data_IF_257972203285
#
_entry.id   IF_257972203285
#
_cell.length_a   1.000
_cell.length_b   1.000
_cell.length_c   1.000
_cell.angle_alpha   90.00
_cell.angle_beta   90.00
_cell.angle_gamma   90.00
#
_symmetry.space_group_name_H-M   'P 1'
#
loop_
_entity.id
_entity.type
_entity.pdbx_description
1 polymer ?
#
# COMPACT_ATOMS: atom_id res chain seq x y z
N UNK A 1 -64.18 45.15 -31.54
CA UNK A 1 -64.26 44.51 -32.48
C UNK A 1 -64.47 42.90 -32.14
N UNK A 2 -65.16 42.40 -32.07
CA UNK A 2 -65.58 40.61 -32.56
C UNK A 2 -64.11 39.79 -31.98
N UNK A 3 -64.65 38.90 -31.05
CA UNK A 3 -64.92 37.70 -31.39
C UNK A 3 -64.82 36.43 -32.57
N UNK A 4 -64.06 35.33 -32.30
CA UNK A 4 -65.73 34.27 -31.62
C UNK A 4 -64.42 33.22 -31.46
N UNK A 5 -64.93 32.42 -30.29
CA UNK A 5 -64.96 31.34 -29.62
C UNK A 5 -63.92 30.39 -30.22
N UNK A 6 -63.58 28.93 -29.39
CA UNK A 6 -64.46 28.27 -28.68
C UNK A 6 -63.67 26.71 -27.94
N UNK A 7 -63.91 26.58 -25.99
CA UNK A 7 -63.33 25.65 -25.87
C UNK A 7 -64.28 25.16 -25.48
N UNK A 8 -64.42 23.78 -24.83
CA UNK A 8 -63.75 22.54 -24.37
C UNK A 8 -64.63 21.24 -24.48
N UNK A 9 -63.67 19.63 -24.59
CA UNK A 9 -64.14 18.67 -23.90
C UNK A 9 -62.99 17.34 -24.41
N UNK A 10 -62.59 16.57 -23.92
CA UNK A 10 -62.54 15.73 -22.11
C UNK A 10 -61.57 14.58 -22.63
N UNK A 11 -61.18 13.89 -21.37
CA UNK A 11 -60.98 12.80 -21.24
C UNK A 11 -59.27 12.50 -21.96
N UNK A 12 -58.13 11.73 -20.97
CA UNK A 12 -58.43 11.35 -19.61
C UNK A 12 -57.01 11.19 -19.22
N UNK A 13 -56.28 11.72 -18.20
CA UNK A 13 -54.91 10.87 -17.38
C UNK A 13 -54.77 9.40 -17.01
N UNK A 14 -53.58 9.13 -17.05
CA UNK A 14 -53.37 7.95 -16.48
C UNK A 14 -52.09 8.00 -15.90
N UNK A 15 -52.23 8.02 -14.36
CA UNK A 15 -51.18 7.81 -13.33
C UNK A 15 -51.68 6.50 -12.55
N UNK A 16 -50.71 5.98 -11.60
CA UNK A 16 -49.96 4.98 -10.97
C UNK A 16 -50.32 3.70 -10.38
N UNK A 17 -49.49 2.38 -10.67
CA UNK A 17 -49.95 1.25 -9.90
C UNK A 17 -48.95 0.54 -9.54
N UNK A 18 -48.55 0.45 -7.93
CA UNK A 18 -48.22 -0.62 -7.21
C UNK A 18 -49.44 -1.21 -6.39
N UNK A 19 -49.42 -2.09 -5.50
CA UNK A 19 -48.46 -3.86 -5.81
C UNK A 19 -49.31 -4.76 -5.33
N UNK A 20 -48.60 -5.81 -5.65
CA UNK A 20 -49.48 -6.88 -4.92
C UNK A 20 -48.49 -8.03 -4.54
N UNK A 21 -48.83 -8.39 -3.25
CA UNK A 21 -47.74 -9.23 -2.47
C UNK A 21 -48.82 -10.74 -2.95
N UNK A 22 -48.19 -12.02 -2.72
CA UNK A 22 -48.62 -13.06 -2.44
C UNK A 22 -47.48 -14.22 -2.41
N UNK A 23 -47.53 -14.96 -1.05
CA UNK A 23 -46.44 -15.51 -0.48
C UNK A 23 -46.84 -17.25 -0.83
N UNK A 24 -46.30 -18.17 -0.41
CA UNK A 24 -44.99 -18.97 -0.23
C UNK A 24 -45.66 -20.59 -0.69
N UNK A 25 -44.17 -21.41 -1.33
CA UNK A 25 -44.55 -22.47 -1.29
C UNK A 25 -43.09 -23.53 -1.60
N UNK A 26 -42.30 -23.95 -0.22
CA UNK A 26 -41.65 -25.01 0.31
C UNK A 26 -40.66 -25.62 -0.84
N UNK A 27 -39.47 -26.19 -0.66
CA UNK A 27 -38.66 -27.39 -0.55
C UNK A 27 -37.68 -28.46 -1.63
N UNK A 28 -37.34 -28.15 -2.36
CA UNK A 28 -35.41 -29.07 -2.43
C UNK A 28 -36.01 -30.10 -2.86
N UNK A 29 -35.18 -31.40 -3.02
CA UNK A 29 -33.62 -30.94 -3.90
C UNK A 29 -33.16 -31.82 -5.00
N UNK A 30 -31.90 -31.55 -5.54
CA UNK A 30 -30.92 -32.41 -6.21
C UNK A 30 -30.45 -32.74 -7.30
N UNK A 31 -29.23 -32.13 -7.87
CA UNK A 31 -27.98 -33.07 -8.39
C UNK A 31 -27.84 -32.70 -10.19
N UNK A 32 -26.16 -32.51 -9.91
CA UNK A 32 -24.70 -32.63 -11.19
C UNK A 32 -25.21 -32.41 -12.61
N UNK A 33 -24.23 -31.63 -13.00
CA UNK A 33 -23.39 -31.28 -14.12
C UNK A 33 -23.83 -31.76 -15.45
N UNK A 34 -23.10 -31.27 -16.26
CA UNK A 34 -21.11 -31.03 -16.36
C UNK A 34 -21.16 -29.88 -17.63
N UNK A 35 -20.15 -29.17 -17.55
CA UNK A 35 -19.63 -27.57 -18.08
C UNK A 35 -18.58 -27.98 -18.82
N UNK A 36 -18.67 -26.57 -19.69
CA UNK A 36 -18.03 -26.85 -21.01
C UNK A 36 -17.68 -25.37 -20.94
N UNK A 37 -15.76 -24.90 -21.10
CA UNK A 37 -15.07 -23.72 -20.47
C UNK A 37 -15.04 -22.90 -21.19
N UNK A 38 -14.91 -21.68 -21.16
CA UNK A 38 -14.27 -20.48 -22.00
C UNK A 38 -13.86 -19.93 -21.09
N UNK A 39 -12.73 -18.80 -20.84
CA UNK A 39 -12.11 -17.72 -20.32
C UNK A 39 -10.87 -18.18 -19.66
N UNK A 40 -9.98 -18.14 -19.73
CA UNK A 40 -8.33 -17.90 -19.74
C UNK A 40 -8.62 -16.52 -19.10
N UNK A 41 -8.26 -16.41 -17.83
CA UNK A 41 -7.90 -15.14 -17.48
C UNK A 41 -7.59 -15.21 -16.13
N UNK A 42 -5.64 -15.21 -16.28
CA UNK A 42 -4.61 -15.16 -14.92
C UNK A 42 -4.10 -15.70 -14.08
N UNK A 43 -4.03 -17.04 -14.13
CA UNK A 43 -2.64 -17.73 -13.81
C UNK A 43 -1.86 -16.71 -13.58
N UNK A 44 -1.52 -16.04 -12.72
CA UNK A 44 -0.62 -15.44 -12.40
C UNK A 44 0.46 -16.19 -10.90
N UNK A 45 1.68 -16.61 -11.28
CA UNK A 45 2.02 -17.92 -10.17
C UNK A 45 2.01 -17.31 -8.47
N UNK A 46 1.56 -18.12 -7.78
CA UNK A 46 1.86 -18.39 -6.72
C UNK A 46 3.15 -18.36 -6.05
N UNK A 47 3.95 -17.03 -6.03
CA UNK A 47 4.62 -17.05 -5.37
C UNK A 47 4.95 -16.85 -4.46
N UNK A 48 4.68 -17.68 -3.20
CA UNK A 48 5.37 -17.43 -1.73
C UNK A 48 6.76 -17.11 -1.50
N UNK A 49 6.67 -15.76 -1.25
CA UNK A 49 7.79 -14.90 -1.17
C UNK A 49 8.63 -15.75 0.23
N UNK A 50 10.01 -15.87 -0.16
CA UNK A 50 10.96 -16.26 0.99
C UNK A 50 10.68 -16.11 2.14
N UNK A 51 11.08 -14.88 2.22
CA UNK A 51 10.20 -14.32 3.62
C UNK A 51 9.58 -14.53 4.01
N UNK A 52 8.07 -14.61 3.54
CA UNK A 52 6.82 -15.58 4.26
C UNK A 52 6.88 -16.65 4.73
N UNK A 53 7.63 -17.44 3.81
CA UNK A 53 8.20 -19.01 4.49
C UNK A 53 9.07 -18.74 5.49
N UNK A 54 10.06 -18.27 5.78
CA UNK A 54 11.26 -17.96 6.37
C UNK A 54 10.29 -17.19 7.72
N UNK A 55 9.18 -16.20 7.98
CA UNK A 55 8.76 -15.85 8.82
C UNK A 55 7.73 -17.15 9.76
N UNK A 56 7.11 -17.70 8.66
CA UNK A 56 6.33 -18.73 9.26
C UNK A 56 7.05 -20.01 10.03
N UNK A 57 7.92 -20.58 9.53
CA UNK A 57 8.99 -21.51 9.36
C UNK A 57 10.07 -21.32 11.25
N UNK A 58 10.35 -19.58 10.99
CA UNK A 58 11.58 -19.60 11.75
C UNK A 58 11.53 -18.64 12.95
N UNK A 59 11.18 -17.67 11.86
CA UNK A 59 10.55 -16.04 13.00
C UNK A 59 9.51 -16.08 13.91
N UNK A 60 8.10 -17.09 13.50
CA UNK A 60 7.15 -17.70 14.65
C UNK A 60 7.83 -18.44 15.86
N UNK A 61 8.76 -18.89 15.50
CA UNK A 61 8.59 -20.42 16.58
C UNK A 61 10.10 -19.55 17.15
N UNK A 62 11.18 -18.77 17.07
CA UNK A 62 11.88 -17.95 17.43
C UNK A 62 11.05 -17.04 18.43
N UNK A 63 10.23 -16.22 18.15
CA UNK A 63 9.24 -15.45 19.23
C UNK A 63 8.58 -15.98 19.82
N UNK A 64 8.02 -17.41 19.97
CA UNK A 64 7.06 -18.09 20.35
C UNK A 64 8.33 -18.39 21.50
N UNK A 65 9.33 -18.76 21.34
CA UNK A 65 10.11 -19.03 22.70
C UNK A 65 10.94 -18.06 23.63
N UNK A 66 11.01 -16.59 22.84
CA UNK A 66 11.82 -16.16 23.36
C UNK A 66 10.92 -15.02 24.27
N UNK A 67 9.64 -14.77 24.18
CA UNK A 67 8.47 -14.37 24.84
C UNK A 67 7.10 -15.14 24.88
N UNK A 68 7.44 -16.41 24.93
CA UNK A 68 6.96 -17.34 25.40
C UNK A 68 4.74 -16.54 25.29
N UNK A 69 4.47 -16.63 23.75
CA UNK A 69 2.87 -15.54 24.08
C UNK A 69 2.28 -17.04 24.33
N UNK A 70 1.05 -16.55 24.80
CA UNK A 70 -0.49 -17.18 24.86
C UNK A 70 -0.82 -17.89 24.15
N UNK A 71 -0.71 -17.11 23.23
CA UNK A 71 -1.56 -17.22 21.36
C UNK A 71 -0.80 -17.11 20.39
N UNK A 72 -1.04 -17.83 19.63
CA UNK A 72 -0.31 -17.72 17.84
C UNK A 72 -0.62 -16.62 17.16
N UNK A 73 -1.55 -15.88 17.65
CA UNK A 73 -2.34 -14.96 17.18
C UNK A 73 -1.40 -13.83 17.77
N UNK A 74 -0.68 -13.81 18.96
CA UNK A 74 -0.03 -12.66 19.77
C UNK A 74 0.91 -11.84 18.98
N UNK A 75 1.85 -13.17 17.86
CA UNK A 75 2.74 -12.95 17.89
C UNK A 75 3.28 -11.92 16.44
N UNK A 76 3.83 -10.85 17.03
CA UNK A 76 4.30 -9.67 15.84
C UNK A 76 4.18 -10.27 14.71
N UNK A 77 3.25 -9.48 13.65
CA UNK A 77 4.22 -9.62 11.79
C UNK A 77 3.83 -8.42 11.56
N UNK A 78 4.22 -8.34 10.12
CA UNK A 78 4.65 -7.04 9.26
C UNK A 78 3.22 -6.58 8.84
N UNK A 79 2.28 -6.12 9.11
CA UNK A 79 1.42 -4.76 8.54
C UNK A 79 0.95 -4.77 7.42
N UNK A 80 1.81 -3.73 7.14
CA UNK A 80 1.87 -2.48 6.03
C UNK A 80 3.76 -2.29 6.21
N UNK A 81 4.48 -1.48 5.34
CA UNK A 81 5.26 -0.76 4.26
C UNK A 81 4.57 0.34 4.17
N UNK A 82 4.89 1.74 4.64
CA UNK A 82 4.03 2.70 3.69
C UNK A 82 6.03 3.50 3.13
N UNK A 83 5.98 3.49 1.90
CA UNK A 83 6.82 4.42 1.36
C UNK A 83 6.52 5.91 1.00
N UNK A 84 7.36 6.76 1.51
CA UNK A 84 7.01 8.12 1.58
C UNK A 84 7.99 9.32 0.51
N UNK A 85 7.85 9.87 -0.47
CA UNK A 85 9.44 10.41 -1.11
C UNK A 85 8.30 11.74 -1.03
N UNK A 86 9.17 13.09 -0.13
CA UNK A 86 9.03 13.80 -0.56
C UNK A 86 9.59 14.96 -1.48
N UNK A 87 8.77 15.99 -2.44
CA UNK A 87 9.85 16.33 -3.75
C UNK A 87 9.35 17.75 -3.27
N UNK A 88 10.33 18.61 -2.45
CA UNK A 88 10.41 20.02 -2.15
C UNK A 88 10.23 21.05 -3.36
N UNK A 89 10.93 20.66 -4.50
CA UNK A 89 11.08 20.69 -5.70
C UNK A 89 9.89 20.89 -6.76
N UNK A 90 8.70 20.01 -6.18
CA UNK A 90 7.73 19.56 -6.49
C UNK A 90 6.51 20.81 -6.87
N UNK A 91 6.80 21.99 -6.29
CA UNK A 91 5.82 23.23 -6.37
C UNK A 91 6.26 24.13 -7.50
N UNK A 92 7.59 23.73 -7.87
CA UNK A 92 7.91 24.40 -9.10
C UNK A 92 8.03 23.88 -10.28
N UNK A 93 8.03 22.69 -10.60
CA UNK A 93 8.16 21.76 -11.59
C UNK A 93 7.50 20.01 -10.99
N UNK A 94 6.42 20.54 -11.87
CA UNK A 94 5.41 19.22 -11.96
C UNK A 94 6.02 17.85 -12.18
N UNK A 95 6.81 18.51 -13.49
CA UNK A 95 7.77 16.66 -14.29
C UNK A 95 8.79 16.22 -13.03
N UNK A 96 9.02 16.82 -12.47
CA UNK A 96 10.13 16.00 -11.23
C UNK A 96 8.99 15.37 -10.27
N UNK A 97 7.93 15.80 -10.12
CA UNK A 97 6.55 14.81 -9.37
C UNK A 97 6.79 13.40 -10.12
N UNK A 98 6.61 14.16 -11.28
CA UNK A 98 6.42 12.64 -12.68
C UNK A 98 7.27 11.77 -12.40
N UNK A 99 8.52 12.09 -12.60
CA UNK A 99 9.66 11.12 -12.31
C UNK A 99 9.86 10.71 -11.55
N UNK A 100 9.14 10.97 -10.11
CA UNK A 100 9.40 10.21 -8.88
C UNK A 100 8.35 9.04 -8.70
N UNK A 101 7.07 9.86 -9.42
CA UNK A 101 6.09 8.84 -9.33
C UNK A 101 6.40 7.37 -10.49
N UNK A 102 7.25 7.68 -11.52
CA UNK A 102 7.76 6.60 -12.30
C UNK A 102 8.72 5.59 -11.07
N UNK A 103 9.62 6.50 -10.93
CA UNK A 103 10.95 5.64 -10.24
C UNK A 103 10.49 4.91 -8.97
N UNK A 104 9.54 5.44 -8.12
CA UNK A 104 8.54 4.64 -6.76
C UNK A 104 8.15 3.41 -7.54
N UNK A 105 7.29 3.90 -9.08
CA UNK A 105 6.10 2.52 -9.18
C UNK A 105 7.34 1.65 -10.08
N UNK A 106 8.62 1.80 -10.53
CA UNK A 106 9.59 0.80 -10.93
C UNK A 106 10.04 0.04 -9.47
N UNK A 107 10.55 0.74 -8.67
CA UNK A 107 10.83 -0.19 -7.30
C UNK A 107 9.66 -1.11 -6.52
N UNK A 108 8.18 -0.68 -6.46
CA UNK A 108 7.56 -1.45 -6.03
C UNK A 108 6.52 -1.95 -6.35
N UNK A 109 6.61 -1.76 -7.64
CA UNK A 109 5.29 -2.64 -8.83
C UNK A 109 4.32 -1.87 -8.68
N UNK A 110 4.68 -1.05 -7.84
CA UNK A 110 2.80 -0.32 -7.57
C UNK A 110 2.73 1.49 -7.98
N UNK A 111 1.61 1.85 -8.71
CA UNK A 111 1.40 2.91 -9.08
C UNK A 111 1.33 3.74 -7.78
N UNK A 112 2.02 5.19 -7.11
CA UNK A 112 2.03 5.71 -6.16
C UNK A 112 0.86 6.68 -6.01
N UNK A 113 0.23 7.00 -5.28
CA UNK A 113 -0.52 8.48 -4.79
C UNK A 113 0.65 9.74 -4.88
N UNK A 114 0.01 10.79 -5.17
CA UNK A 114 0.36 11.93 -5.00
C UNK A 114 -0.65 12.42 -4.10
N UNK A 115 1.02 13.35 -3.48
CA UNK A 115 0.29 13.75 -1.80
C UNK A 115 0.00 15.03 -2.46
N UNK A 116 -0.75 15.78 -2.24
CA UNK A 116 -1.35 17.13 -1.82
C UNK A 116 -1.29 17.68 -0.64
N UNK A 117 -0.60 19.37 -0.69
CA UNK A 117 -1.17 20.36 0.40
C UNK A 117 -2.63 19.93 1.32
N UNK A 118 -2.12 20.46 2.46
CA UNK A 118 -3.32 20.74 3.52
C UNK A 118 -3.37 21.75 3.79
N UNK A 119 -2.14 22.69 3.72
CA UNK A 119 -2.62 23.72 4.89
C UNK A 119 -1.52 24.65 3.46
N UNK A 120 -1.60 25.94 3.65
CA UNK A 120 -0.95 26.79 2.66
C UNK A 120 0.01 27.07 3.53
N UNK A 121 1.37 27.37 3.58
CA UNK A 121 2.56 27.94 4.35
C UNK A 121 3.56 28.75 3.42
N UNK A 122 3.53 30.07 3.73
CA UNK A 122 4.04 31.09 2.79
C UNK A 122 6.25 30.57 3.14
N UNK A 123 6.43 30.24 3.93
CA UNK A 123 8.06 30.02 3.74
C UNK A 123 8.12 29.06 3.31
N UNK A 124 7.43 28.28 2.38
CA UNK A 124 7.95 26.91 2.09
C UNK A 124 6.92 27.33 0.22
N UNK A 125 6.66 28.34 0.32
CA UNK A 125 6.08 29.11 -1.33
C UNK A 125 4.78 27.99 -1.85
N UNK A 126 4.37 27.77 -0.59
CA UNK A 126 3.29 26.22 -0.78
C UNK A 126 1.85 27.24 -0.86
N UNK A 127 0.89 26.17 -1.34
CA UNK A 127 -0.59 26.31 -1.43
C UNK A 127 -1.30 25.45 -1.60
N UNK A 128 -2.56 25.03 -0.56
CA UNK A 128 -3.65 24.23 -0.49
C UNK A 128 -3.79 23.61 -1.94
N UNK A 129 -3.61 22.21 -2.05
CA UNK A 129 -4.03 21.67 -3.26
C UNK A 129 -2.64 21.55 -4.21
N UNK A 130 -1.45 21.58 -3.89
CA UNK A 130 -0.54 21.87 -4.52
C UNK A 130 0.43 20.57 -4.23
N UNK A 131 0.36 19.75 -5.34
CA UNK A 131 1.30 18.43 -5.14
C UNK A 131 3.09 18.45 -4.93
N UNK A 132 3.31 17.50 -3.45
CA UNK A 132 4.29 17.95 -2.69
C UNK A 132 5.57 16.60 -3.06
N UNK A 133 4.37 15.59 -3.24
CA UNK A 133 4.91 14.34 -2.98
C UNK A 133 4.42 13.45 -3.30
N UNK A 134 4.84 11.98 -3.21
CA UNK A 134 4.40 10.57 -3.56
C UNK A 134 4.52 9.87 -2.16
N UNK A 135 3.42 8.84 -2.01
CA UNK A 135 3.05 7.50 -1.00
C UNK A 135 3.07 6.64 -1.81
N UNK A 136 2.97 5.16 -1.58
CA UNK A 136 2.64 4.05 -1.64
C UNK A 136 2.71 3.49 -0.48
N UNK A 137 2.10 2.64 -0.55
CA UNK A 137 1.62 1.59 0.89
C UNK A 137 1.26 0.15 0.44
N UNK A 138 2.40 -0.39 0.74
CA UNK A 138 2.65 -2.10 0.47
C UNK A 138 1.99 -2.63 1.60
N UNK A 139 1.24 -3.82 1.09
CA UNK A 139 0.46 -4.91 1.88
C UNK A 139 0.66 -6.12 1.20
N UNK A 140 0.34 -7.60 1.87
CA UNK A 140 0.20 -8.77 1.45
C UNK A 140 2.08 -8.88 0.70
N UNK A 141 1.68 -9.49 -0.20
CA UNK A 141 2.96 -10.92 -0.98
C UNK A 141 4.08 -9.49 -1.34
N UNK A 142 3.53 -8.33 -2.14
CA UNK A 142 4.14 -7.21 -2.67
C UNK A 142 4.98 -6.42 -1.02
N UNK A 143 4.46 -6.68 0.27
CA UNK A 143 5.06 -5.99 1.39
C UNK A 143 6.42 -6.68 1.98
N UNK A 144 6.23 -7.86 1.69
CA UNK A 144 7.46 -8.98 2.14
C UNK A 144 8.36 -8.87 0.64
N UNK A 145 8.24 -8.84 -0.66
CA UNK A 145 8.88 -9.16 -1.89
C UNK A 145 9.94 -7.29 -1.63
N UNK A 146 9.32 -6.29 -1.78
CA UNK A 146 9.96 -5.55 -1.25
C UNK A 146 10.80 -5.54 -0.09
N UNK A 147 10.52 -5.71 1.22
CA UNK A 147 11.43 -5.77 2.40
C UNK A 147 12.54 -6.51 2.31
N UNK A 148 12.44 -7.80 1.60
CA UNK A 148 13.18 -8.49 0.82
C UNK A 148 14.87 -8.17 0.11
N UNK A 149 13.67 -7.51 -0.96
CA UNK A 149 14.77 -6.69 -1.68
C UNK A 149 15.24 -5.92 -1.17
N UNK A 150 14.85 -4.82 0.11
CA UNK A 150 15.90 -4.03 0.75
C UNK A 150 16.94 -4.39 1.07
N UNK A 151 16.34 -5.47 2.33
CA UNK A 151 17.72 -6.20 3.00
C UNK A 151 18.31 -6.62 2.18
N UNK A 152 18.13 -7.76 1.40
CA UNK A 152 19.14 -8.49 0.76
C UNK A 152 20.04 -7.65 -0.57
N UNK A 153 18.86 -6.31 -0.86
CA UNK A 153 20.26 -6.28 -2.25
C UNK A 153 19.98 -4.40 -2.13
N UNK A 154 19.16 -3.85 -1.31
CA UNK A 154 19.50 -2.50 -1.23
C UNK A 154 20.43 -1.67 -0.29
N UNK A 155 19.97 -2.15 1.37
CA UNK A 155 20.99 -1.88 2.48
C UNK A 155 22.41 -1.99 2.09
N UNK A 156 22.90 -3.25 1.67
CA UNK A 156 24.39 -3.27 1.11
C UNK A 156 25.27 -2.49 0.29
N UNK A 157 24.43 -1.88 -0.42
CA UNK A 157 24.38 -1.22 -1.57
C UNK A 157 24.12 0.32 -1.09
N UNK A 158 23.78 0.87 0.07
CA UNK A 158 24.25 2.40 0.60
C UNK A 158 25.65 2.46 0.79
N UNK A 159 26.21 3.83 0.62
CA UNK A 159 27.77 4.15 0.54
C UNK A 159 27.74 4.78 2.12
N UNK A 160 28.42 4.25 2.36
CA UNK A 160 29.31 4.02 4.36
C UNK A 160 28.24 3.67 5.21
N UNK A 161 27.67 1.98 4.65
CA UNK A 161 26.50 1.73 5.56
C UNK A 161 27.32 0.81 6.85
N UNK A 162 26.92 1.42 8.27
CA UNK A 162 27.16 0.92 8.78
C UNK A 162 26.43 -0.17 9.69
N UNK A 163 24.89 -0.66 9.07
CA UNK A 163 23.95 -0.65 9.61
C UNK A 163 23.11 0.21 10.25
N UNK A 164 21.58 -0.37 10.14
CA UNK A 164 20.25 0.87 10.68
C UNK A 164 20.39 0.91 12.11
N UNK A 165 19.70 1.74 12.41
CA UNK A 165 20.10 2.61 13.77
C UNK A 165 18.91 1.41 14.29
N UNK A 166 19.12 1.17 16.19
CA UNK A 166 18.34 0.43 16.71
C UNK A 166 17.16 1.52 17.07
N UNK A 167 17.79 2.86 17.09
CA UNK A 167 16.91 3.71 18.10
C UNK A 167 15.74 4.89 17.26
N UNK A 168 15.64 3.94 16.03
CA UNK A 168 14.46 4.56 15.03
C UNK A 168 13.28 4.22 15.59
N UNK A 169 12.57 3.44 15.98
CA UNK A 169 11.35 2.86 16.81
C UNK A 169 10.72 3.87 17.08
N UNK A 170 9.32 4.04 17.31
CA UNK A 170 8.30 5.03 17.41
C UNK A 170 7.88 4.79 18.97
N UNK A 171 8.35 3.67 19.92
CA UNK A 171 7.64 3.02 21.15
C UNK A 171 6.73 2.10 20.90
N UNK A 172 6.32 2.25 19.87
CA UNK A 172 4.99 1.73 19.69
C UNK A 172 4.86 0.25 18.88
N UNK A 173 6.06 -0.11 18.49
CA UNK A 173 6.58 -1.66 17.48
C UNK A 173 6.61 -0.71 15.81
N UNK A 174 6.95 0.34 15.68
CA UNK A 174 6.93 0.62 14.62
C UNK A 174 8.47 1.14 14.51
N UNK A 175 8.59 0.65 13.11
CA UNK A 175 10.34 1.42 12.86
C UNK A 175 10.56 1.93 11.48
N UNK A 176 11.09 3.30 11.62
CA UNK A 176 11.32 4.15 10.33
C UNK A 176 12.53 4.37 10.32
N UNK A 177 12.81 4.20 8.72
CA UNK A 177 13.99 4.19 7.68
C UNK A 177 14.26 5.23 6.87
N UNK A 178 15.07 5.75 6.96
CA UNK A 178 15.57 7.52 6.30
C UNK A 178 16.38 6.80 5.43
N UNK A 179 16.28 6.54 3.70
CA UNK A 179 17.03 6.15 3.05
C UNK A 179 17.35 7.84 2.04
N UNK A 180 18.53 7.77 2.13
CA UNK A 180 19.14 9.42 1.60
C UNK A 180 19.00 9.55 -0.05
N UNK A 181 19.50 7.93 -0.71
CA UNK A 181 19.75 8.16 -2.02
C UNK A 181 18.70 6.69 -2.47
N UNK A 182 17.86 7.09 -3.72
CA UNK A 182 17.36 6.10 -4.59
C UNK A 182 17.84 5.43 -5.20
N UNK A 183 19.25 5.20 -5.54
CA UNK A 183 20.14 4.72 -6.17
C UNK A 183 20.48 3.40 -5.97
N UNK A 184 19.86 3.11 -4.87
CA UNK A 184 20.58 1.79 -4.40
C UNK A 184 19.75 0.37 -4.55
N UNK A 185 18.54 0.82 -5.24
CA UNK A 185 17.26 0.20 -6.05
C UNK A 185 18.38 0.24 -7.32
N UNK A 186 18.29 -1.61 -7.82
CA UNK A 186 18.89 -1.90 -9.07
C UNK A 186 17.92 -1.73 -10.19
N UNK A 187 16.62 -1.42 -10.02
CA UNK A 187 15.48 -0.87 -11.07
C UNK A 187 15.34 0.38 -11.44
N UNK A 188 16.70 1.20 -10.31
CA UNK A 188 16.52 2.68 -11.17
C UNK A 188 17.85 2.60 -12.37
N UNK A 189 17.42 2.91 -12.87
CA UNK A 189 18.43 3.47 -14.49
C UNK A 189 19.38 4.89 -13.81
N UNK A 190 20.63 5.02 -13.86
CA UNK A 190 21.14 5.89 -13.01
C UNK A 190 21.60 7.40 -14.45
N UNK A 191 21.10 6.69 -15.42
CA UNK A 191 21.21 7.71 -16.55
C UNK A 191 20.07 8.65 -16.42
N UNK A 192 18.77 8.26 -15.93
CA UNK A 192 17.77 8.52 -15.65
C UNK A 192 17.40 9.77 -15.07
N UNK A 193 18.00 9.30 -13.92
CA UNK A 193 18.27 10.03 -12.40
C UNK A 193 18.59 11.82 -12.62
N UNK A 194 17.68 12.79 -12.91
CA UNK A 194 17.96 14.16 -12.83
C UNK A 194 18.48 14.57 -11.57
N UNK A 195 18.21 14.09 -10.27
CA UNK A 195 18.63 14.41 -8.83
C UNK A 195 18.63 13.40 -8.10
N UNK A 196 19.87 13.27 -7.14
CA UNK A 196 19.25 12.56 -6.26
C UNK A 196 18.28 12.50 -5.10
N UNK A 197 17.11 11.77 -4.78
CA UNK A 197 15.87 11.74 -4.01
C UNK A 197 16.29 11.25 -3.23
N UNK A 198 15.69 11.24 -1.79
CA UNK A 198 15.63 10.43 -0.20
C UNK A 198 13.82 10.06 0.27
N UNK A 199 13.99 8.89 0.05
CA UNK A 199 12.30 8.38 0.80
C UNK A 199 12.70 7.68 2.50
N UNK A 200 11.57 7.83 3.18
CA UNK A 200 11.16 7.27 4.27
C UNK A 200 10.90 6.29 3.91
N UNK A 201 10.98 5.36 4.70
CA UNK A 201 10.63 3.82 4.52
C UNK A 201 9.77 3.53 6.29
N UNK A 202 8.44 3.41 6.58
CA UNK A 202 7.91 3.07 7.23
C UNK A 202 7.33 1.86 7.58
N UNK A 203 8.18 0.77 8.45
CA UNK A 203 7.83 -0.45 8.52
C UNK A 203 6.57 -0.52 9.82
N UNK A 204 5.52 -0.73 9.23
CA UNK A 204 4.26 -0.87 10.90
C UNK A 204 4.37 -2.42 10.68
N UNK A 205 4.37 -2.71 12.58
CA UNK A 205 3.84 -4.12 12.87
C UNK A 205 2.82 -4.14 13.59
N UNK A 206 2.41 -4.91 14.53
CA UNK A 206 1.70 -5.70 15.15
C UNK A 206 2.16 -5.37 17.12
N UNK A 207 3.46 -5.67 16.96
CA UNK A 207 3.81 -5.24 18.09
C UNK A 207 3.52 -4.19 19.01
N UNK A 208 3.43 -4.37 20.43
CA UNK A 208 3.51 -3.51 21.03
C UNK A 208 4.42 -2.45 21.78
N UNK A 209 4.87 -3.30 21.96
CA UNK A 209 6.33 -2.52 22.07
C UNK A 209 7.89 -2.82 21.29
N UNK A 210 8.62 -1.98 21.30
CA UNK A 210 9.71 -2.03 20.31
C UNK A 210 10.87 -2.79 20.84
N UNK A 211 11.33 -4.10 21.89
CA UNK A 211 11.83 -4.68 22.17
C UNK A 211 11.11 -6.06 20.93
N UNK A 212 9.77 -6.48 20.90
CA UNK A 212 9.25 -7.17 20.20
C UNK A 212 9.59 -7.31 18.47
N UNK A 213 9.48 -5.50 18.25
CA UNK A 213 9.55 -5.46 16.71
C UNK A 213 10.85 -5.77 16.29
N UNK A 214 11.79 -5.55 17.08
CA UNK A 214 13.33 -4.92 17.49
C UNK A 214 13.97 -6.71 16.73
N UNK A 215 13.14 -7.48 17.79
CA UNK A 215 13.64 -8.93 17.69
C UNK A 215 13.28 -9.48 16.34
N UNK A 216 11.80 -9.06 16.07
CA UNK A 216 10.99 -9.59 14.77
C UNK A 216 11.83 -9.36 13.45
N UNK A 217 12.56 -7.63 13.17
CA UNK A 217 13.20 -7.22 12.28
C UNK A 217 14.47 -7.85 12.53
N UNK A 218 15.23 -8.10 13.49
CA UNK A 218 16.78 -8.43 13.58
C UNK A 218 16.37 -10.15 13.30
N UNK A 219 15.22 -11.23 13.78
CA UNK A 219 15.18 -12.22 12.83
C UNK A 219 14.62 -12.25 11.36
N UNK A 220 14.18 -11.59 10.70
CA UNK A 220 14.12 -11.62 9.48
C UNK A 220 15.56 -10.91 8.24
N UNK A 221 16.19 -10.48 9.37
CA UNK A 221 17.52 -10.24 8.85
C UNK A 221 18.49 -8.94 8.74
N UNK A 222 17.29 -7.59 9.03
CA UNK A 222 17.77 -6.51 9.24
C UNK A 222 19.15 -6.38 9.75
N UNK A 223 19.85 -5.63 9.15
CA UNK A 223 21.39 -5.60 9.69
C UNK A 223 20.90 -3.77 10.58
N UNK A 224 20.80 -4.26 11.92
CA UNK A 224 20.69 -3.25 12.58
C UNK A 224 22.58 -3.27 12.98
N UNK A 225 22.87 -1.75 13.10
CA UNK A 225 24.25 -1.41 13.87
C UNK A 225 24.49 -2.08 15.47
N UNK A 226 26.21 -2.57 15.32
CA UNK A 226 25.90 -3.25 16.29
C UNK A 226 26.98 -2.24 17.35
#
# INVERSE_FOLDING_TARGET
MAEETKKPAAKKPAAPKAPKAEAPKAEAPAKKAPSKKTGKGNAQANITPRLKTKYENEVKKALLETYKYKSTMEIPALNKIVINIGVGDATSDAKRLDEAVQELGQITGQKPVTTRAKKSVASFKLREGQAIGCKVTLRGVRMYDFFDKLVSIALPRVRDFRGVSRNAFDGRGNYTLGIKEQLIFPEIDYDKVAKVRGMDIVIVTTAKTDKEAYSLLELMGMPFQR
#
